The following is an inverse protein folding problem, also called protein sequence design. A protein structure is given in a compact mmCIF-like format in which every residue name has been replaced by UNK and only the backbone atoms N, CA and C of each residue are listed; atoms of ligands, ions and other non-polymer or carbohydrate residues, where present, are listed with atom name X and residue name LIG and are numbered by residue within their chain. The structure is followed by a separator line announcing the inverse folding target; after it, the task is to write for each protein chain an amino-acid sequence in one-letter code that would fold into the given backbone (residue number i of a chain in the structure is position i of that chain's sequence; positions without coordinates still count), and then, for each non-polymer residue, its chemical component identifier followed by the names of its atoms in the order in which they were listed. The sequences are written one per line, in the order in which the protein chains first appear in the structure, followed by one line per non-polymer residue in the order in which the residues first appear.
data_IF_458885536417
#
_entry.id   IF_458885536417
#
_cell.length_a   1.000
_cell.length_b   1.000
_cell.length_c   1.000
_cell.angle_alpha   90.00
_cell.angle_beta   90.00
_cell.angle_gamma   90.00
#
_symmetry.space_group_name_H-M   'P 1'
#
loop_
_entity.id
_entity.type
_entity.pdbx_description
1 polymer ?
#
# COMPACT_ATOMS: atom_id res chain seq x y z
N UNK A 1 15.59 -25.76 15.88
CA UNK A 1 14.33 -25.34 16.41
C UNK A 1 14.39 -24.00 16.27
N UNK A 2 13.94 -23.60 14.80
CA UNK A 2 14.31 -22.18 14.11
C UNK A 2 12.62 -21.28 14.75
N UNK A 3 13.25 -20.65 15.93
CA UNK A 3 11.94 -19.88 16.64
C UNK A 3 11.51 -18.99 15.72
N UNK A 4 12.31 -18.75 15.03
CA UNK A 4 11.89 -17.47 13.68
C UNK A 4 10.76 -18.11 12.93
N UNK A 5 11.05 -18.98 12.55
CA UNK A 5 9.28 -19.64 11.64
C UNK A 5 8.27 -20.03 12.24
N UNK A 6 8.47 -20.16 13.44
CA UNK A 6 7.26 -20.36 14.24
C UNK A 6 6.56 -18.75 14.42
N UNK A 7 7.45 -17.52 14.64
CA UNK A 7 6.82 -16.26 14.79
C UNK A 7 6.16 -15.77 13.15
N UNK A 8 7.05 -16.56 12.35
CA UNK A 8 6.56 -15.76 10.76
C UNK A 8 5.05 -16.65 10.75
N UNK A 9 4.56 -18.26 10.91
CA UNK A 9 3.37 -18.35 10.95
C UNK A 9 2.14 -17.61 11.90
N UNK A 10 2.49 -17.53 12.75
CA UNK A 10 1.63 -16.33 13.81
C UNK A 10 1.58 -15.25 13.08
N UNK A 11 2.57 -14.39 12.53
CA UNK A 11 2.21 -13.37 11.55
C UNK A 11 1.25 -13.35 10.53
N UNK A 12 1.54 -14.79 9.84
CA UNK A 12 0.84 -14.86 8.31
C UNK A 12 -1.18 -14.88 8.91
N UNK A 13 -1.32 -16.03 10.18
CA UNK A 13 -2.18 -16.20 10.34
C UNK A 13 -2.60 -14.50 11.23
N UNK A 14 -2.38 -13.62 11.61
CA UNK A 14 -3.13 -12.54 11.89
C UNK A 14 -3.08 -11.58 10.65
N UNK A 15 -2.57 -12.20 9.55
CA UNK A 15 -2.37 -11.23 8.47
C UNK A 15 -1.48 -9.69 8.66
N UNK A 16 -0.25 -10.14 9.03
CA UNK A 16 0.55 -9.13 9.25
C UNK A 16 1.88 -9.60 9.24
N UNK A 17 1.53 -10.76 7.79
CA UNK A 17 2.98 -11.15 7.56
C UNK A 17 4.03 -9.77 6.81
N UNK A 18 5.39 -10.33 6.90
CA UNK A 18 6.25 -9.38 6.44
C UNK A 18 5.69 -8.77 5.25
N UNK A 19 5.47 -7.86 5.26
CA UNK A 19 4.92 -6.45 4.07
C UNK A 19 6.45 -7.50 3.17
N UNK A 20 5.88 -7.85 1.84
CA UNK A 20 7.32 -7.80 0.69
C UNK A 20 7.72 -6.28 0.74
N UNK A 21 9.25 -5.78 0.70
CA UNK A 21 9.32 -5.15 0.81
C UNK A 21 8.62 -4.38 -0.34
N UNK A 22 7.85 -2.70 0.23
CA UNK A 22 7.46 -1.87 -0.78
C UNK A 22 8.55 -1.41 -1.76
N UNK A 23 9.86 -1.98 -1.57
CA UNK A 23 10.75 -1.38 -2.48
C UNK A 23 10.76 -1.71 -3.98
N UNK A 24 9.66 -1.08 -4.26
CA UNK A 24 9.34 -0.55 -6.03
C UNK A 24 8.29 0.10 -6.32
N UNK A 25 6.73 0.09 -5.50
CA UNK A 25 5.85 0.43 -6.24
C UNK A 25 5.59 1.80 -5.10
N UNK A 26 6.21 2.54 -4.32
CA UNK A 26 6.40 3.79 -4.08
C UNK A 26 6.76 4.80 -5.30
N UNK A 27 7.71 3.70 -6.09
CA UNK A 27 8.42 4.74 -6.97
C UNK A 27 7.36 5.05 -8.39
N UNK A 28 6.66 6.42 -8.60
CA UNK A 28 6.49 6.90 -9.34
C UNK A 28 4.58 7.65 -9.28
N UNK A 29 4.32 7.78 -8.44
CA UNK A 29 3.28 8.30 -7.84
C UNK A 29 3.67 9.85 -7.57
N UNK A 30 2.87 10.78 -8.78
CA UNK A 30 3.28 11.49 -9.01
C UNK A 30 2.93 12.98 -8.20
N UNK A 31 3.79 13.94 -6.99
CA UNK A 31 2.94 14.55 -6.36
C UNK A 31 2.95 15.87 -6.49
N UNK A 32 1.55 16.60 -6.80
CA UNK A 32 0.88 17.65 -6.94
C UNK A 32 0.21 18.66 -6.22
N UNK A 33 0.72 20.08 -6.46
CA UNK A 33 0.51 21.14 -5.91
C UNK A 33 -1.05 21.35 -6.25
N UNK A 34 -1.87 21.39 -5.11
CA UNK A 34 -3.29 22.10 -5.35
C UNK A 34 -3.24 23.30 -6.12
N UNK A 35 -2.63 24.49 -5.56
CA UNK A 35 -2.61 25.60 -5.76
C UNK A 35 -2.07 25.80 -7.11
N UNK A 36 -1.07 25.35 -7.45
CA UNK A 36 -0.61 25.89 -9.27
C UNK A 36 -0.34 24.92 -10.20
N UNK A 37 -0.90 23.13 -9.45
CA UNK A 37 -1.44 22.48 -10.01
C UNK A 37 0.14 21.48 -10.61
N UNK A 38 1.20 21.83 -10.65
CA UNK A 38 2.54 21.38 -10.89
C UNK A 38 2.97 19.89 -10.39
N UNK A 39 3.21 19.06 -11.20
CA UNK A 39 4.12 17.57 -10.75
C UNK A 39 4.75 17.75 -10.66
N UNK A 40 5.55 16.84 -9.64
CA UNK A 40 6.78 16.71 -8.91
C UNK A 40 6.79 15.40 -8.91
N UNK A 41 8.02 14.60 -8.78
CA UNK A 41 8.54 12.70 -8.43
C UNK A 41 8.31 13.07 -7.11
N UNK A 42 9.27 14.04 -6.27
CA UNK A 42 9.70 13.50 -5.16
C UNK A 42 8.55 14.28 -4.11
N UNK A 43 8.34 14.53 -2.94
CA UNK A 43 7.85 15.25 -2.11
C UNK A 43 8.17 16.19 -1.47
N UNK A 44 7.83 17.36 -2.06
CA UNK A 44 8.27 19.22 -1.32
C UNK A 44 7.60 19.10 -0.45
N UNK A 45 8.01 19.95 0.82
CA UNK A 45 7.18 20.60 1.86
C UNK A 45 6.79 22.03 1.40
N UNK A 46 7.56 22.60 0.55
CA UNK A 46 6.71 23.90 -0.02
C UNK A 46 7.09 23.84 -1.39
N UNK A 47 6.02 24.35 -2.22
CA UNK A 47 5.73 23.94 -3.71
C UNK A 47 6.58 25.31 -3.94
N UNK A 48 8.10 24.52 -5.38
CA UNK A 48 8.98 26.07 -5.13
C UNK A 48 8.18 26.18 -6.63
N UNK A 49 7.31 26.36 -7.13
CA UNK A 49 6.29 27.25 -8.11
C UNK A 49 5.52 28.35 -7.84
N UNK A 50 5.10 28.09 -6.71
CA UNK A 50 4.10 29.15 -5.74
C UNK A 50 4.09 29.28 -4.59
N UNK A 51 5.02 29.01 -3.98
CA UNK A 51 5.45 29.00 -2.39
C UNK A 51 4.31 28.19 -1.53
N UNK A 52 3.20 27.83 -1.55
CA UNK A 52 1.51 27.46 -1.39
C UNK A 52 2.54 25.67 -0.36
N UNK A 53 1.96 25.58 0.52
CA UNK A 53 2.02 24.47 1.43
C UNK A 53 1.32 22.95 0.95
N UNK A 54 0.40 23.24 -0.11
CA UNK A 54 -0.50 22.11 -0.21
C UNK A 54 -0.03 21.18 -1.68
N UNK A 55 1.02 20.67 -1.27
CA UNK A 55 1.57 19.22 -2.25
C UNK A 55 1.36 18.14 -1.48
N UNK A 56 0.52 17.29 -2.42
CA UNK A 56 -0.18 16.01 -2.13
C UNK A 56 0.41 15.03 -2.98
N UNK A 57 0.46 13.82 -2.34
CA UNK A 57 0.73 12.51 -3.75
C UNK A 57 -0.72 11.85 -4.10
N UNK A 58 -0.36 11.92 -5.10
CA UNK A 58 -2.01 11.28 -6.01
C UNK A 58 -1.75 9.77 -5.67
N UNK A 59 -2.48 9.07 -4.78
CA UNK A 59 -2.69 8.06 -5.02
C UNK A 59 -3.87 7.52 -5.18
N UNK A 60 -3.92 7.09 -6.62
CA UNK A 60 -4.76 6.21 -7.51
C UNK A 60 -5.01 5.27 -6.13
N UNK A 61 -6.23 5.33 -6.15
CA UNK A 61 -7.30 4.43 -5.33
C UNK A 61 -7.55 3.19 -5.78
N UNK A 62 -6.13 2.80 -6.03
CA UNK A 62 -6.48 1.14 -6.58
C UNK A 62 -7.01 0.79 -5.88
N UNK A 63 -8.27 0.44 -5.78
CA UNK A 63 -9.13 -0.67 -4.84
C UNK A 63 -8.08 -1.76 -4.85
N UNK A 64 -7.72 -2.42 -4.04
CA UNK A 64 -7.32 -3.35 -3.25
C UNK A 64 -8.30 -4.38 -3.22
N UNK A 65 -8.56 -5.22 -4.39
CA UNK A 65 -9.62 -6.03 -4.24
C UNK A 65 -9.43 -7.42 -3.62
N UNK A 66 -10.16 -7.32 -2.18
CA UNK A 66 -10.10 -8.04 -1.34
C UNK A 66 -11.35 -9.16 -1.76
N UNK A 67 -10.83 -10.24 -2.99
CA UNK A 67 -11.77 -11.15 -3.34
C UNK A 67 -11.52 -12.22 -2.69
N UNK A 68 -12.42 -12.33 -1.31
CA UNK A 68 -12.63 -13.02 -0.49
C UNK A 68 -13.75 -14.01 -1.00
N UNK A 69 -13.10 -14.93 -1.82
CA UNK A 69 -13.64 -15.95 -2.41
C UNK A 69 -13.81 -17.36 -1.38
N UNK A 70 -14.37 -17.29 -0.64
CA UNK A 70 -14.63 -18.76 0.18
C UNK A 70 -16.00 -19.44 0.03
N UNK A 71 -15.07 -19.86 -1.52
CA UNK A 71 -15.65 -21.34 -1.40
C UNK A 71 -16.13 -22.42 -0.21
N UNK A 72 -16.88 -22.11 0.52
CA UNK A 72 -17.41 -23.26 1.49
C UNK A 72 -17.97 -24.40 0.90
N UNK A 73 -16.79 -25.00 -0.24
CA UNK A 73 -17.50 -27.07 -0.51
C UNK A 73 -16.40 -27.81 0.51
N UNK A 74 -17.42 -28.65 1.26
CA UNK A 74 -18.02 -29.68 1.16
C UNK A 74 -19.01 -30.46 2.18
N UNK A 75 -20.11 -30.66 1.23
CA UNK A 75 -21.31 -31.03 1.97
C UNK A 75 -21.04 -32.63 2.12
N UNK A 76 -20.53 -33.09 3.47
CA UNK A 76 -20.50 -34.04 3.80
C UNK A 76 -22.08 -34.74 4.28
N UNK A 77 -22.82 -35.40 2.99
CA UNK A 77 -24.00 -36.43 3.52
C UNK A 77 -23.24 -37.58 3.55
N UNK A 78 -24.12 -38.47 3.99
CA UNK A 78 -23.72 -39.86 4.75
C UNK A 78 -23.16 -39.79 5.88
#
# INVERSE_FOLDING_TARGET
MDGTAAIDRLLALAGLGPREPAEATERSRPYVCLGCESTYDVQYHVCPNCGGFSVESRVATERHGDRSETVLDDSTAE
#
